data_IF_835128006250
#
_entry.id   IF_835128006250
#
_cell.length_a   1.000
_cell.length_b   1.000
_cell.length_c   1.000
_cell.angle_alpha   90.00
_cell.angle_beta   90.00
_cell.angle_gamma   90.00
#
_symmetry.space_group_name_H-M   'P 1'
#
loop_
_entity.id
_entity.type
_entity.pdbx_description
1 polymer ?
#
# COMPACT_ATOMS: atom_id res chain seq x y z
N UNK A 1 18.13 -0.51 -44.07
CA UNK A 1 18.35 -1.49 -43.02
C UNK A 1 17.60 -1.66 -41.40
N UNK A 2 16.92 -2.54 -41.21
CA UNK A 2 15.80 -2.49 -40.30
C UNK A 2 16.56 -2.96 -38.88
N UNK A 3 17.15 -1.69 -38.52
CA UNK A 3 18.07 -1.78 -36.91
C UNK A 3 16.65 -2.73 -36.31
N UNK A 4 16.70 -3.56 -35.60
CA UNK A 4 16.21 -3.86 -34.77
C UNK A 4 17.03 -3.51 -33.85
N UNK A 5 16.69 -2.42 -32.70
CA UNK A 5 17.60 -2.19 -31.72
C UNK A 5 17.28 -3.36 -30.18
N UNK A 6 17.81 -4.16 -30.40
CA UNK A 6 17.63 -4.68 -29.53
C UNK A 6 17.91 -4.44 -27.74
N UNK A 7 18.99 -3.63 -28.26
CA UNK A 7 19.24 -2.56 -26.76
C UNK A 7 18.48 -1.43 -26.40
N UNK A 8 17.19 -1.16 -26.85
CA UNK A 8 15.72 -0.64 -26.74
C UNK A 8 15.28 -1.10 -25.66
N UNK A 9 15.29 -2.77 -26.14
CA UNK A 9 13.99 -3.43 -25.11
C UNK A 9 14.94 -4.64 -24.27
N UNK A 10 16.31 -4.29 -24.21
CA UNK A 10 17.26 -4.68 -22.69
C UNK A 10 17.24 -4.11 -21.18
N UNK A 11 17.12 -4.38 -20.67
CA UNK A 11 16.81 -3.86 -19.51
C UNK A 11 18.29 -2.93 -19.21
N UNK A 12 18.18 -1.76 -18.49
CA UNK A 12 19.39 -0.78 -18.55
C UNK A 12 19.97 -1.01 -17.14
N UNK A 13 20.93 -2.07 -16.94
CA UNK A 13 21.85 -2.27 -16.12
C UNK A 13 23.41 -1.96 -16.46
N UNK A 14 23.90 -1.15 -16.37
CA UNK A 14 24.91 0.17 -16.87
C UNK A 14 26.09 -1.09 -18.00
N UNK A 15 25.39 -0.96 -18.96
CA UNK A 15 26.07 -1.77 -20.56
C UNK A 15 26.45 -3.50 -20.09
N UNK A 16 25.90 -3.97 -18.72
CA UNK A 16 25.96 -5.17 -18.41
C UNK A 16 24.77 -5.95 -19.03
N UNK A 17 24.85 -7.65 -19.36
CA UNK A 17 24.29 -8.15 -19.62
C UNK A 17 23.45 -8.75 -18.29
N UNK A 18 21.90 -9.01 -18.37
CA UNK A 18 21.34 -9.41 -17.02
C UNK A 18 21.42 -11.27 -16.65
N UNK A 19 22.52 -11.27 -16.06
CA UNK A 19 22.95 -12.51 -15.62
C UNK A 19 21.99 -13.54 -14.76
N UNK A 20 20.98 -12.87 -14.38
CA UNK A 20 20.12 -13.33 -13.43
C UNK A 20 18.47 -12.76 -13.87
N UNK A 21 17.34 -13.70 -13.62
CA UNK A 21 16.06 -12.89 -13.39
C UNK A 21 16.08 -12.13 -12.26
N UNK A 22 14.90 -11.18 -12.96
CA UNK A 22 14.95 -9.47 -12.19
C UNK A 22 13.89 -9.84 -10.56
N UNK A 23 13.63 -11.00 -10.50
CA UNK A 23 12.83 -11.66 -8.88
C UNK A 23 13.50 -11.70 -8.32
N UNK A 24 14.14 -9.87 -7.76
CA UNK A 24 15.13 -9.60 -6.29
C UNK A 24 13.58 -10.44 -5.33
N UNK A 25 13.91 -10.70 -4.56
CA UNK A 25 12.56 -10.77 -3.55
C UNK A 25 12.20 -9.92 -2.82
N UNK A 26 11.13 -9.38 -2.99
CA UNK A 26 10.25 -8.44 -2.27
C UNK A 26 11.01 -8.50 -0.63
N UNK A 27 11.12 -7.07 -0.07
CA UNK A 27 11.73 -6.86 1.33
C UNK A 27 10.25 -6.81 2.01
N UNK A 28 10.38 -8.08 2.86
CA UNK A 28 9.34 -8.42 3.60
C UNK A 28 9.23 -6.86 4.78
N UNK A 29 10.30 -5.97 5.25
CA UNK A 29 10.22 -5.04 5.83
C UNK A 29 8.68 -3.81 5.30
N UNK A 30 8.44 -4.03 4.06
CA UNK A 30 7.66 -3.16 3.38
C UNK A 30 6.55 -3.79 3.29
N UNK A 31 6.36 -5.61 3.47
CA UNK A 31 5.13 -6.17 3.49
C UNK A 31 4.40 -6.52 4.90
N UNK A 32 5.32 -5.94 5.84
CA UNK A 32 4.89 -5.82 7.52
C UNK A 32 4.37 -4.18 7.82
N UNK A 33 4.74 -3.60 7.24
CA UNK A 33 4.47 -2.09 7.02
C UNK A 33 2.67 -1.78 6.39
N UNK A 34 2.56 -2.59 5.51
CA UNK A 34 1.46 -2.86 4.62
C UNK A 34 0.39 -3.26 5.20
N UNK A 35 0.55 -4.35 5.58
CA UNK A 35 -0.18 -5.23 6.73
C UNK A 35 -0.65 -4.49 7.91
N UNK A 36 0.41 -3.97 8.65
CA UNK A 36 -0.04 -2.72 9.62
C UNK A 36 -1.11 -2.01 9.33
N UNK A 37 -0.55 -0.93 8.59
CA UNK A 37 -1.56 0.07 7.95
C UNK A 37 -2.87 -0.74 7.60
N UNK A 38 -2.88 -1.35 6.80
CA UNK A 38 -4.40 -2.28 6.73
C UNK A 38 -4.71 -2.71 7.72
N UNK A 39 -4.72 -2.93 9.08
CA UNK A 39 -5.37 -2.88 9.94
C UNK A 39 -5.89 -1.95 11.26
N UNK A 40 -5.24 -0.56 10.98
CA UNK A 40 -5.35 0.33 11.62
C UNK A 40 -6.32 1.24 10.69
N UNK A 41 -6.23 0.94 8.80
CA UNK A 41 -7.31 1.55 8.32
C UNK A 41 -8.86 0.97 8.81
N UNK A 42 -8.94 -0.20 9.27
CA UNK A 42 -9.95 -1.06 9.88
C UNK A 42 -10.67 -0.53 11.03
N UNK A 43 -9.51 0.10 12.13
CA UNK A 43 -9.71 0.23 13.39
C UNK A 43 -10.07 1.35 13.50
N UNK A 44 -9.52 2.53 12.24
CA UNK A 44 -10.00 3.90 12.39
C UNK A 44 -11.10 3.58 11.74
N UNK A 45 -12.18 2.88 10.63
CA UNK A 45 -13.30 2.81 10.11
C UNK A 45 -14.15 2.66 11.06
N UNK A 46 -14.01 1.89 12.02
CA UNK A 46 -14.63 1.45 13.09
C UNK A 46 -14.73 2.67 14.22
N UNK A 47 -13.64 3.32 14.66
CA UNK A 47 -13.43 4.36 15.88
C UNK A 47 -14.67 5.25 14.78
N UNK A 48 -14.56 6.17 13.86
CA UNK A 48 -15.08 6.59 13.46
C UNK A 48 -17.02 7.38 13.81
N UNK A 49 -17.38 6.27 13.63
CA UNK A 49 -18.93 6.68 14.37
C UNK A 49 -19.16 6.92 15.89
N UNK A 50 -18.14 6.13 16.31
CA UNK A 50 -18.20 6.69 17.92
C UNK A 50 -18.63 8.09 18.64
N UNK A 51 -18.15 9.33 17.83
CA UNK A 51 -18.50 10.46 18.40
C UNK A 51 -19.92 11.03 17.95
N UNK A 52 -20.36 10.69 17.04
CA UNK A 52 -21.69 10.75 16.37
C UNK A 52 -22.54 10.28 17.23
N UNK A 53 -22.99 8.90 17.73
CA UNK A 53 -22.94 8.00 18.64
C UNK A 53 -23.29 8.73 19.87
N UNK A 54 -22.21 9.21 20.51
CA UNK A 54 -21.81 10.18 21.86
C UNK A 54 -23.04 10.91 21.70
N UNK A 55 -22.84 12.03 20.97
CA UNK A 55 -23.52 13.15 20.60
C UNK A 55 -24.97 12.53 20.64
N UNK A 56 -25.41 12.14 20.15
CA UNK A 56 -26.69 11.41 19.52
C UNK A 56 -27.73 11.05 21.44
N UNK A 57 -26.75 10.49 22.00
CA UNK A 57 -26.96 9.67 23.45
C UNK A 57 -27.15 11.00 24.37
N UNK A 58 -26.40 11.92 24.29
CA UNK A 58 -26.40 12.99 25.05
C UNK A 58 -27.70 13.93 24.71
N UNK A 59 -28.22 13.63 23.23
CA UNK A 59 -29.30 14.60 23.41
C UNK A 59 -31.00 14.25 23.34
N UNK A 60 -30.32 12.79 23.44
CA UNK A 60 -31.90 11.79 23.72
C UNK A 60 -31.68 11.76 25.63
N UNK A 61 -30.50 11.73 26.49
CA UNK A 61 -30.78 12.19 28.00
C UNK A 61 -30.76 13.46 28.16
N UNK A 62 -30.73 14.34 27.23
CA UNK A 62 -31.43 15.82 27.90
C UNK A 62 -32.82 16.13 27.47
N UNK A 63 -33.35 15.42 27.01
CA UNK A 63 -34.77 15.11 26.30
C UNK A 63 -35.56 14.90 27.32
N UNK A 64 -35.14 13.77 27.81
CA UNK A 64 -35.94 12.52 29.36
C UNK A 64 -35.81 13.43 30.21
#
# INVERSE_FOLDING_TARGET
KNYLNFNKNSPIECGMMPLSAPFTPFSLQFFLIAILFMIFDVEIALLLPLPLILLYSYSLFSLT
#
